data_IF_331959444996
#
_entry.id   IF_331959444996
#
_cell.length_a   1.000
_cell.length_b   1.000
_cell.length_c   1.000
_cell.angle_alpha   90.00
_cell.angle_beta   90.00
_cell.angle_gamma   90.00
#
_symmetry.space_group_name_H-M   'P 1'
#
loop_
_entity.id
_entity.type
_entity.pdbx_description
1 polymer ?
#
# COMPACT_ATOMS: atom_id res chain seq x y z
N UNK A 1 9.44 3.13 19.62
CA UNK A 1 8.65 4.21 19.27
C UNK A 1 9.21 5.29 18.19
N UNK A 2 8.98 6.21 17.37
CA UNK A 2 8.99 7.03 16.79
C UNK A 2 8.53 8.88 17.04
N UNK A 3 9.62 9.37 17.47
CA UNK A 3 8.87 10.48 17.57
C UNK A 3 8.18 11.32 16.55
N UNK A 4 6.51 11.93 16.66
CA UNK A 4 6.25 12.27 15.43
C UNK A 4 6.05 13.81 15.96
N UNK A 5 5.85 15.45 15.03
CA UNK A 5 6.66 16.39 15.19
C UNK A 5 5.66 17.26 16.68
N UNK A 6 6.39 17.86 16.93
CA UNK A 6 6.37 18.66 18.03
C UNK A 6 5.13 19.60 18.57
N UNK A 7 4.33 19.91 18.54
CA UNK A 7 3.45 20.66 18.82
C UNK A 7 3.00 20.46 20.25
N UNK A 8 3.59 22.22 20.52
CA UNK A 8 3.71 22.67 21.87
C UNK A 8 4.34 21.92 23.03
N UNK A 9 5.57 21.50 22.51
CA UNK A 9 6.59 19.92 23.89
C UNK A 9 5.65 18.80 23.71
N UNK A 10 4.59 18.65 23.45
CA UNK A 10 4.11 17.24 23.78
C UNK A 10 4.37 16.12 22.61
N UNK A 11 4.94 15.48 23.06
CA UNK A 11 5.71 14.04 22.48
C UNK A 11 4.77 13.46 22.16
N UNK A 12 4.21 13.13 21.30
CA UNK A 12 3.32 11.60 20.42
C UNK A 12 4.13 11.16 20.08
N UNK A 13 3.81 9.64 20.31
CA UNK A 13 4.42 8.38 19.91
C UNK A 13 3.59 7.55 18.48
N UNK A 14 4.00 7.15 17.82
CA UNK A 14 3.08 6.33 16.45
C UNK A 14 3.67 4.71 17.46
N UNK A 15 2.91 3.40 17.42
CA UNK A 15 3.71 2.42 17.93
C UNK A 15 4.43 2.01 16.66
N UNK A 16 5.24 1.20 16.75
CA UNK A 16 6.00 0.19 15.70
C UNK A 16 5.30 -0.46 15.35
N UNK A 17 4.96 -0.72 13.85
CA UNK A 17 5.63 -2.14 13.43
C UNK A 17 6.18 -3.21 13.59
N UNK A 18 6.05 -4.63 13.95
CA UNK A 18 7.46 -5.47 14.02
C UNK A 18 7.63 -5.90 12.99
N UNK A 19 7.34 -4.77 11.41
CA UNK A 19 7.90 -5.22 10.09
C UNK A 19 9.05 -4.49 10.42
N UNK A 20 8.64 -3.09 10.18
CA UNK A 20 9.14 -1.87 11.10
C UNK A 20 10.66 -2.31 11.55
N UNK A 21 10.43 -3.05 12.73
CA UNK A 21 11.67 -3.90 13.40
C UNK A 21 12.65 -4.68 12.72
N UNK A 22 12.08 -5.37 11.82
CA UNK A 22 12.62 -6.78 10.70
C UNK A 22 13.26 -5.56 9.78
N UNK A 23 12.99 -4.75 8.89
CA UNK A 23 13.37 -3.87 8.32
C UNK A 23 14.61 -3.48 8.88
N UNK A 24 14.43 -2.79 9.99
CA UNK A 24 15.42 -1.64 10.54
C UNK A 24 16.83 -2.85 10.98
N UNK A 25 16.41 -4.31 10.85
CA UNK A 25 17.58 -5.43 11.58
C UNK A 25 18.01 -5.80 10.17
N UNK A 26 17.87 -5.71 9.07
CA UNK A 26 18.41 -6.28 7.43
C UNK A 26 17.41 -7.33 7.31
N UNK A 27 15.82 -7.50 7.76
CA UNK A 27 15.50 -8.68 7.24
C UNK A 27 14.36 -8.79 6.47
N UNK A 28 14.36 -9.45 5.61
CA UNK A 28 12.98 -9.16 4.66
C UNK A 28 11.18 -8.97 4.94
N UNK A 29 10.71 -8.85 4.33
CA UNK A 29 9.01 -8.32 5.12
C UNK A 29 8.04 -8.40 4.19
N UNK A 30 6.67 -9.02 4.36
CA UNK A 30 6.00 -9.42 3.57
C UNK A 30 4.50 -9.15 4.05
N UNK A 31 3.64 -9.21 3.45
CA UNK A 31 2.54 -10.00 3.43
C UNK A 31 1.54 -10.66 2.71
N UNK A 32 0.97 -11.86 3.01
CA UNK A 32 0.21 -12.30 1.93
C UNK A 32 -1.44 -13.07 2.85
N UNK A 33 -2.28 -12.23 2.18
CA UNK A 33 -3.83 -12.55 2.26
C UNK A 33 -4.51 -12.81 1.55
N UNK A 34 -5.73 -13.65 1.95
CA UNK A 34 -7.04 -13.82 0.99
C UNK A 34 -7.94 -12.95 0.80
N UNK A 35 -7.98 -11.72 1.42
CA UNK A 35 -8.64 -10.49 1.55
C UNK A 35 -8.33 -9.51 0.96
N UNK A 36 -8.50 -7.96 0.71
CA UNK A 36 -7.93 -6.92 0.33
C UNK A 36 -6.52 -6.46 0.77
N UNK A 37 -5.29 -6.41 0.32
CA UNK A 37 -3.78 -6.45 1.07
C UNK A 37 -4.26 -4.59 2.16
N UNK A 38 -5.04 -3.87 1.82
CA UNK A 38 -5.87 -2.56 2.23
C UNK A 38 -6.26 -3.01 3.27
N UNK A 39 -7.01 -4.62 3.47
CA UNK A 39 -8.34 -4.69 4.65
C UNK A 39 -7.43 -4.30 5.94
N UNK A 40 -8.23 -4.25 7.22
CA UNK A 40 -7.73 -4.02 8.77
C UNK A 40 -6.25 -4.88 8.75
N UNK A 41 -6.41 -6.43 8.82
CA UNK A 41 -5.78 -6.87 9.26
C UNK A 41 -4.57 -6.73 8.50
N UNK A 42 -4.38 -6.99 7.32
CA UNK A 42 -2.66 -6.53 6.60
C UNK A 42 -1.97 -5.22 6.97
N UNK A 43 -3.72 -4.04 6.85
CA UNK A 43 -3.30 -2.90 7.22
C UNK A 43 -2.04 -2.34 8.65
N UNK A 44 -2.77 -3.63 9.51
CA UNK A 44 -2.09 -3.22 10.77
C UNK A 44 -0.81 -3.71 10.78
N UNK A 45 -0.52 -3.87 9.65
CA UNK A 45 1.44 -4.25 9.38
C UNK A 45 1.87 -3.12 8.91
N UNK A 46 1.46 -2.07 8.18
CA UNK A 46 2.01 -1.00 7.72
C UNK A 46 1.23 0.19 7.90
N UNK A 47 0.20 0.31 7.81
CA UNK A 47 -0.74 1.64 8.24
C UNK A 47 -0.50 2.17 9.73
N UNK A 48 -1.10 3.53 9.68
CA UNK A 48 -1.84 3.87 11.06
C UNK A 48 -3.40 4.65 10.12
N UNK A 49 -4.22 4.48 10.14
CA UNK A 49 -5.59 5.10 9.96
C UNK A 49 -6.34 5.04 11.11
N UNK A 50 -7.00 6.43 11.34
CA UNK A 50 -8.12 6.51 12.42
C UNK A 50 -9.22 5.51 12.13
N UNK A 51 -9.67 5.26 10.59
CA UNK A 51 -10.67 4.74 10.42
C UNK A 51 -10.24 3.34 9.46
N UNK A 52 -10.55 2.20 9.49
CA UNK A 52 -10.31 0.72 8.88
C UNK A 52 -10.96 0.73 7.26
N UNK A 53 -11.86 1.43 7.10
CA UNK A 53 -12.65 1.94 6.04
C UNK A 53 -11.76 2.89 4.65
N UNK A 54 -10.62 3.67 5.41
CA UNK A 54 -10.23 4.39 4.47
C UNK A 54 -8.98 3.77 3.55
N UNK A 55 -9.37 2.77 2.58
CA UNK A 55 -8.79 1.69 2.08
C UNK A 55 -8.45 2.32 0.99
N UNK A 56 -8.81 3.69 0.35
CA UNK A 56 -8.54 4.65 -0.93
C UNK A 56 -9.14 5.98 -0.48
N UNK A 57 -8.76 6.53 -1.12
CA UNK A 57 -9.07 8.44 -0.84
C UNK A 57 -10.36 8.44 -1.09
N UNK A 58 -11.45 7.88 -2.06
CA UNK A 58 -12.97 7.78 -1.86
C UNK A 58 -13.48 7.67 -0.48
N UNK A 59 -12.97 6.45 0.68
CA UNK A 59 -13.72 6.74 1.76
C UNK A 59 -12.72 7.62 2.87
N UNK A 60 -11.89 8.55 2.16
CA UNK A 60 -11.52 9.85 3.69
C UNK A 60 -12.84 10.04 3.54
N UNK A 61 -12.92 11.36 4.72
CA UNK A 61 -13.55 12.06 5.15
C UNK A 61 -13.65 13.41 4.30
N UNK A 62 -14.49 13.98 3.38
CA UNK A 62 -14.71 14.69 2.67
C UNK A 62 -14.59 16.45 2.93
N UNK A 63 -14.80 16.49 4.48
CA UNK A 63 -14.32 17.48 5.11
C UNK A 63 -12.97 17.24 6.14
N UNK A 64 -12.25 16.13 5.72
CA UNK A 64 -10.53 16.56 5.91
C UNK A 64 -10.10 18.21 5.91
N UNK A 65 -9.74 19.03 6.27
CA UNK A 65 -9.45 19.90 5.99
C UNK A 65 -7.77 20.16 4.82
N UNK A 66 -8.41 20.91 4.47
CA UNK A 66 -7.22 21.04 2.94
C UNK A 66 -5.64 21.26 3.01
N UNK A 67 -5.20 21.82 4.39
CA UNK A 67 -4.27 21.40 5.21
C UNK A 67 -3.43 20.09 4.96
N UNK A 68 -4.33 19.51 5.26
CA UNK A 68 -3.99 18.40 6.38
C UNK A 68 -3.88 17.05 4.80
N UNK A 69 -4.42 17.53 3.84
CA UNK A 69 -5.42 17.05 2.72
C UNK A 69 -3.61 17.27 1.31
N UNK A 70 -3.02 18.42 1.77
CA UNK A 70 -2.05 19.05 0.77
C UNK A 70 -0.34 18.47 1.55
N UNK A 71 -0.31 19.00 2.79
CA UNK A 71 0.80 18.30 3.19
C UNK A 71 0.24 16.49 3.22
N UNK A 72 -0.07 16.13 2.65
CA UNK A 72 -0.18 14.47 2.55
C UNK A 72 -0.46 13.96 3.96
N UNK A 73 -0.56 14.42 5.21
CA UNK A 73 -0.80 14.15 6.34
C UNK A 73 -1.94 13.25 6.89
N UNK A 74 -3.10 13.12 5.72
CA UNK A 74 -4.19 12.24 6.12
C UNK A 74 -3.77 11.40 4.91
N UNK A 75 -3.06 9.81 5.11
CA UNK A 75 -3.12 9.37 2.97
C UNK A 75 -3.93 8.12 3.91
N UNK A 76 -4.44 7.43 2.90
CA UNK A 76 -5.40 6.70 2.29
C UNK A 76 -4.38 5.10 2.79
N UNK A 77 -5.15 4.37 3.49
CA UNK A 77 -4.51 3.01 3.29
C UNK A 77 -3.35 2.44 1.97
N UNK A 78 -3.94 2.51 0.85
CA UNK A 78 -3.36 2.12 0.06
C UNK A 78 -2.16 3.12 -0.44
N UNK A 79 -2.41 4.25 -0.52
CA UNK A 79 -1.35 5.18 -0.51
C UNK A 79 0.33 4.99 0.80
N UNK A 80 -0.14 4.46 2.26
CA UNK A 80 0.89 4.19 3.16
C UNK A 80 1.14 3.37 2.85
N UNK A 81 0.48 2.17 1.57
CA UNK A 81 1.38 0.77 1.85
C UNK A 81 2.61 1.05 0.66
N UNK A 82 2.05 2.08 -0.22
CA UNK A 82 2.81 2.67 -1.82
C UNK A 82 3.99 3.35 -1.14
N UNK A 83 3.73 4.54 -0.27
CA UNK A 83 4.69 5.99 -0.33
C UNK A 83 5.40 5.40 1.36
N UNK A 84 4.71 4.85 2.15
CA UNK A 84 5.11 4.96 3.82
C UNK A 84 6.15 3.65 3.91
N UNK A 85 6.75 4.38 5.07
CA UNK A 85 7.68 2.66 5.39
C UNK A 85 7.33 2.68 7.11
N UNK A 86 6.83 0.64 7.05
CA UNK A 86 7.81 -0.51 6.09
C UNK A 86 6.81 -0.83 5.35
N UNK A 87 5.35 -0.21 4.47
CA UNK A 87 4.75 -0.64 3.02
C UNK A 87 5.97 -0.78 1.73
N UNK A 88 6.20 0.36 1.88
CA UNK A 88 6.88 0.84 0.36
C UNK A 88 7.85 -0.58 0.70
N UNK A 89 8.73 -1.04 1.68
CA UNK A 89 9.72 -1.72 1.63
C UNK A 89 9.45 -3.22 2.17
N UNK A 90 8.44 -3.97 2.11
CA UNK A 90 8.15 -5.00 1.52
C UNK A 90 8.33 -5.50 0.64
N UNK A 91 8.81 -6.82 0.48
CA UNK A 91 9.96 -7.72 -0.60
C UNK A 91 8.42 -8.30 -1.43
N UNK A 92 7.30 -8.66 -0.54
CA UNK A 92 6.20 -9.42 -0.90
C UNK A 92 4.91 -8.85 -0.61
N UNK A 93 4.12 -8.43 -1.32
CA UNK A 93 2.44 -8.21 -1.39
C UNK A 93 1.48 -8.94 -2.00
N UNK A 94 1.24 -9.88 -1.30
CA UNK A 94 0.42 -10.86 -1.96
C UNK A 94 -1.00 -10.77 -1.30
N UNK A 95 -1.96 -10.81 -2.06
CA UNK A 95 -3.80 -10.68 -1.80
C UNK A 95 -4.66 -9.96 -2.79
N UNK A 96 -6.21 -9.66 -2.68
CA UNK A 96 -6.53 -8.80 -3.64
C UNK A 96 -6.63 -7.19 -3.38
N UNK A 97 -7.68 -6.56 -3.89
CA UNK A 97 -7.90 -5.07 -3.78
C UNK A 97 -7.66 -3.89 -4.51
N UNK A 98 -7.27 -5.04 -5.66
CA UNK A 98 -6.35 -4.00 -6.74
C UNK A 98 -7.67 -2.31 -7.11
N UNK A 99 -9.04 -2.54 -7.04
CA UNK A 99 -9.31 -1.48 -7.36
C UNK A 99 -9.08 -0.04 -6.63
N UNK A 100 -8.63 -0.19 -5.52
CA UNK A 100 -7.89 0.91 -4.44
C UNK A 100 -7.17 1.71 -4.58
N UNK A 101 -6.28 0.69 -5.81
CA UNK A 101 -4.95 1.56 -6.71
C UNK A 101 -5.14 1.83 -8.26
N UNK A 102 -6.51 1.93 -8.17
CA UNK A 102 -6.63 2.21 -9.53
C UNK A 102 -7.29 3.43 -9.84
N UNK A 103 -7.22 4.62 -10.71
CA UNK A 103 -8.03 5.56 -11.06
C UNK A 103 -9.55 4.99 -11.48
N UNK A 104 -10.55 6.18 -10.77
CA UNK A 104 -12.17 6.01 -11.45
C UNK A 104 -11.70 5.96 -12.82
N UNK A 105 -12.78 5.27 -13.68
CA UNK A 105 -12.35 4.88 -14.91
C UNK A 105 -11.50 4.27 -15.59
N UNK A 106 -10.51 3.90 -15.46
CA UNK A 106 -9.74 2.76 -15.37
C UNK A 106 -9.99 1.49 -15.36
N UNK A 107 -10.62 0.61 -16.23
CA UNK A 107 -11.21 0.05 -16.30
C UNK A 107 -10.32 -1.47 -16.14
N UNK A 108 -10.39 -2.34 -14.65
CA UNK A 108 -9.39 -3.33 -14.53
C UNK A 108 -9.87 -4.05 -15.44
N UNK A 109 -9.05 -4.15 -16.83
CA UNK A 109 -8.96 -5.17 -18.20
C UNK A 109 -8.96 -6.38 -17.93
N UNK A 110 -9.01 -6.99 -16.49
CA UNK A 110 -8.97 -7.97 -16.17
C UNK A 110 -10.08 -8.38 -15.31
N UNK A 111 -11.25 -7.50 -14.91
CA UNK A 111 -12.54 -7.36 -14.31
C UNK A 111 -13.29 -6.53 -14.36
N UNK A 112 -14.09 -6.18 -15.68
CA UNK A 112 -14.66 -4.92 -16.16
C UNK A 112 -15.95 -4.59 -14.72
N UNK A 113 -16.34 -5.64 -13.68
CA UNK A 113 -17.07 -4.85 -12.53
C UNK A 113 -16.11 -4.40 -11.12
N UNK A 114 -15.28 -4.49 -11.72
CA UNK A 114 -14.08 -3.51 -10.67
C UNK A 114 -13.31 -2.87 -11.08
N UNK A 115 -14.09 -1.28 -11.36
CA UNK A 115 -13.43 -0.33 -12.06
C UNK A 115 -12.63 0.11 -10.94
N UNK A 116 -11.68 0.92 -10.72
CA UNK A 116 -10.81 1.82 -10.48
C UNK A 116 -12.16 2.90 -9.31
N UNK A 117 -11.14 2.74 -7.99
CA UNK A 117 -12.15 3.36 -6.97
C UNK A 117 -11.40 5.14 -6.53
N UNK A 118 -9.90 5.31 -7.22
CA UNK A 118 -9.30 6.62 -6.97
C UNK A 118 -10.01 7.44 -7.73
N UNK A 119 -10.27 8.93 -6.73
CA UNK A 119 -11.07 10.19 -7.32
C UNK A 119 -9.39 11.26 -7.33
N UNK A 120 -8.65 10.32 -6.93
CA UNK A 120 -7.20 11.51 -7.32
C UNK A 120 -6.44 11.51 -8.33
N UNK A 121 -6.99 10.55 -9.27
CA UNK A 121 -6.29 10.06 -10.87
C UNK A 121 -5.47 9.03 -10.90
N UNK A 122 -4.76 9.17 -9.65
CA UNK A 122 -3.13 8.01 -9.73
C UNK A 122 -3.40 6.43 -9.63
N UNK A 123 -2.63 6.23 -10.49
CA UNK A 123 -2.23 4.50 -10.37
C UNK A 123 -1.22 4.42 -9.54
N UNK A 124 -1.70 3.73 -8.41
CA UNK A 124 -0.43 3.69 -7.06
C UNK A 124 0.23 2.23 -7.31
N UNK A 125 -0.09 1.30 -8.39
CA UNK A 125 0.38 0.12 -8.96
C UNK A 125 1.83 0.36 -9.85
N UNK A 126 1.64 1.50 -10.64
CA UNK A 126 2.53 2.13 -11.34
C UNK A 126 3.57 2.89 -10.59
N UNK A 127 3.03 3.52 -9.36
CA UNK A 127 3.95 4.35 -9.18
C UNK A 127 4.60 3.48 -8.11
N UNK A 128 4.20 2.44 -7.26
CA UNK A 128 5.22 1.09 -7.47
C UNK A 128 6.22 0.88 -7.58
N UNK A 129 5.84 0.40 -9.18
CA UNK A 129 6.58 -0.22 -10.18
C UNK A 129 7.39 1.17 -10.26
N UNK A 130 7.14 2.53 -10.04
CA UNK A 130 8.10 3.31 -10.39
C UNK A 130 9.21 3.61 -9.41
N UNK A 131 8.90 3.69 -7.85
CA UNK A 131 9.78 3.10 -7.00
C UNK A 131 10.88 2.40 -7.32
N UNK A 132 10.65 0.98 -7.32
CA UNK A 132 11.31 -0.33 -7.39
C UNK A 132 12.09 0.41 -8.63
N UNK A 133 12.17 0.75 -9.35
CA UNK A 133 12.61 1.18 -10.75
C UNK A 133 13.89 2.09 -10.27
N UNK A 134 13.01 3.32 -9.99
CA UNK A 134 14.01 3.76 -9.66
C UNK A 134 15.38 3.80 -8.51
N UNK A 135 15.31 2.61 -7.68
CA UNK A 135 15.81 2.42 -6.57
C UNK A 135 16.72 0.88 -7.66
N UNK A 136 16.86 0.69 -8.36
CA UNK A 136 17.42 -0.27 -9.24
C UNK A 136 17.26 -1.62 -8.51
N UNK A 137 15.91 -1.35 -7.84
CA UNK A 137 15.90 -2.81 -7.54
C UNK A 137 14.61 -4.02 -8.23
N UNK A 138 15.21 -5.03 -8.57
CA UNK A 138 14.06 -6.32 -9.40
C UNK A 138 12.79 -6.44 -8.47
N UNK A 139 11.83 -6.10 -9.31
CA UNK A 139 10.90 -6.03 -9.23
C UNK A 139 9.43 -6.83 -10.32
N UNK A 140 8.39 -7.61 -9.61
CA UNK A 140 7.62 -7.76 -10.22
C UNK A 140 6.11 -7.48 -9.76
N UNK A 141 5.09 -7.08 -10.68
CA UNK A 141 3.55 -6.80 -10.41
C UNK A 141 3.51 -8.14 -11.23
N UNK A 142 2.22 -9.39 -11.05
CA UNK A 142 1.32 -10.08 -10.99
C UNK A 142 -0.25 -10.06 -10.55
N UNK A 143 -1.10 -10.07 -11.63
CA UNK A 143 -2.13 -10.01 -11.08
C UNK A 143 -3.34 -11.64 -11.45
N UNK A 144 -2.73 -12.49 -11.77
CA UNK A 144 -3.15 -13.76 -12.51
C UNK A 144 -2.16 -14.99 -11.45
N UNK A 145 -3.16 -16.02 -11.32
CA UNK A 145 -2.12 -17.02 -10.92
C UNK A 145 -1.26 -17.38 -11.52
N UNK A 146 -1.24 -18.04 -12.79
CA UNK A 146 -0.10 -18.38 -13.78
C UNK A 146 1.01 -16.84 -14.49
N UNK A 147 0.60 -15.85 -13.76
CA UNK A 147 1.87 -14.84 -13.84
C UNK A 147 2.85 -14.94 -12.84
N UNK A 148 2.07 -15.43 -11.58
CA UNK A 148 2.81 -15.48 -10.18
C UNK A 148 3.39 -17.07 -10.24
N UNK A 149 2.96 -17.98 -11.17
CA UNK A 149 3.47 -19.38 -11.04
C UNK A 149 4.86 -19.17 -12.44
N UNK A 150 5.07 -18.17 -13.00
CA UNK A 150 6.33 -17.59 -13.98
C UNK A 150 7.51 -16.52 -12.92
N UNK A 151 6.95 -16.50 -12.19
CA UNK A 151 8.26 -15.77 -11.25
C UNK A 151 9.19 -16.56 -10.90
N UNK A 152 10.42 -16.42 -11.49
CA UNK A 152 11.52 -16.56 -10.77
C UNK A 152 12.19 -15.56 -9.71
N UNK A 153 11.76 -16.17 -8.68
CA UNK A 153 12.25 -15.81 -7.20
C UNK A 153 14.01 -15.55 -7.03
N UNK A 154 14.58 -15.98 -7.94
CA UNK A 154 16.00 -15.78 -7.87
C UNK A 154 16.91 -14.29 -8.31
N UNK A 155 15.60 -13.98 -9.36
CA UNK A 155 15.45 -12.49 -10.19
C UNK A 155 14.48 -11.56 -9.67
N UNK A 156 14.12 -11.86 -8.78
CA UNK A 156 12.67 -11.18 -8.26
C UNK A 156 12.86 -10.85 -6.68
N UNK A 157 13.56 -9.46 -6.16
CA UNK A 157 13.56 -8.99 -5.17
C UNK A 157 12.08 -8.12 -4.15
N UNK A 158 10.72 -8.25 -5.29
CA UNK A 158 9.92 -7.26 -5.13
C UNK A 158 8.93 -7.49 -5.90
N UNK A 159 7.89 -8.41 -5.14
CA UNK A 159 6.26 -8.68 -5.91
C UNK A 159 5.11 -8.21 -5.22
N UNK A 160 4.75 -7.46 -5.92
CA UNK A 160 2.93 -7.22 -5.31
C UNK A 160 2.39 -8.07 -6.60
N UNK A 161 1.33 -8.96 -5.83
CA UNK A 161 0.66 -9.52 -6.56
C UNK A 161 -0.96 -9.21 -5.91
N UNK A 162 -1.42 -9.10 -6.71
CA UNK A 162 -2.95 -8.59 -6.96
C UNK A 162 -4.22 -9.23 -7.38
N UNK A 163 -5.18 -10.12 -6.67
CA UNK A 163 -5.86 -11.00 -7.53
C UNK A 163 -7.42 -10.76 -7.37
N UNK A 164 -8.30 -11.06 -8.19
CA UNK A 164 -9.74 -10.95 -7.93
C UNK A 164 -9.88 -11.81 -6.62
N UNK A 165 -10.79 -11.14 -5.88
CA UNK A 165 -11.62 -11.65 -4.62
C UNK A 165 -12.71 -11.96 -5.27
N UNK A 166 -13.39 -13.07 -4.99
CA UNK A 166 -14.77 -14.21 -4.59
C UNK A 166 -15.50 -13.61 -3.87
#
# INVERSE_FOLDING_TARGET
MVPLITDNGTLYYRLLWINKRFLISGKSTGLVTTTRVTHATPAAMYAHSANRYWESDDKLPKDIPNDFRAKGECKDIARQLIEDSPGKNFNVILGGGRRHFLPRGELDTKNPENAGRREDGRNLIEEWQRDKKSRGLPYKYVSRKRELDKVDSVKVDYLLGQYPIR
#
